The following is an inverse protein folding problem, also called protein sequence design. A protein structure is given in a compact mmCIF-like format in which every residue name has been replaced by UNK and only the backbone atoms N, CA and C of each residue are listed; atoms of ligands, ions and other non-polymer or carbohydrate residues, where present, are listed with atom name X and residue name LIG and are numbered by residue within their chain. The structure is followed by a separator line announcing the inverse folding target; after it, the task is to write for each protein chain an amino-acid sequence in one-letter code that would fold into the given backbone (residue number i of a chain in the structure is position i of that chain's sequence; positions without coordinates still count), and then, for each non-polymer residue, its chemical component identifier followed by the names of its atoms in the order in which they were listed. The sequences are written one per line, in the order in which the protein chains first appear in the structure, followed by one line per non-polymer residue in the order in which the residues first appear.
data_IF_877082588687
#
_entry.id   IF_877082588687
#
_cell.length_a   1.000
_cell.length_b   1.000
_cell.length_c   1.000
_cell.angle_alpha   90.00
_cell.angle_beta   90.00
_cell.angle_gamma   90.00
#
_symmetry.space_group_name_H-M   'P 1'
#
loop_
_entity.id
_entity.type
_entity.pdbx_description
1 polymer ?
#
# COMPACT_ATOMS: atom_id res chain seq x y z
N UNK A 1 -1.24 15.68 -4.36
CA UNK A 1 -1.34 14.36 -4.06
C UNK A 1 -1.05 13.86 -2.78
N UNK A 2 -1.84 13.66 -1.70
CA UNK A 2 -1.01 12.97 -0.62
C UNK A 2 -0.86 11.96 -0.27
N UNK A 3 0.82 11.21 0.03
CA UNK A 3 1.28 10.52 0.28
C UNK A 3 1.11 9.42 1.05
N UNK A 4 0.87 8.45 2.11
CA UNK A 4 0.98 7.58 3.17
C UNK A 4 2.29 7.49 3.50
N UNK A 5 2.29 7.54 4.80
CA UNK A 5 3.87 7.26 4.60
C UNK A 5 3.40 6.92 6.29
N UNK A 6 3.98 5.85 6.82
CA UNK A 6 3.23 4.77 7.75
C UNK A 6 4.87 3.57 8.62
N UNK A 7 4.86 4.02 9.60
CA UNK A 7 5.26 2.12 10.29
C UNK A 7 4.18 1.23 10.50
N UNK A 8 4.84 0.19 9.91
CA UNK A 8 4.04 -1.41 10.04
C UNK A 8 4.91 -2.08 10.36
N UNK A 9 4.67 -3.54 11.18
CA UNK A 9 4.84 -4.81 11.99
C UNK A 9 5.69 -5.50 11.23
N UNK A 10 4.86 -5.78 9.78
CA UNK A 10 5.26 -7.09 9.13
C UNK A 10 5.12 -6.84 7.89
N UNK A 11 5.41 -7.25 6.89
CA UNK A 11 5.22 -6.63 5.00
C UNK A 11 4.09 -7.86 4.30
N UNK A 12 3.12 -8.15 4.98
CA UNK A 12 2.18 -9.15 4.83
C UNK A 12 1.26 -8.27 4.08
N UNK A 13 0.72 -8.56 3.05
CA UNK A 13 0.10 -7.74 1.97
C UNK A 13 -1.17 -7.61 2.50
N UNK A 14 -1.81 -7.95 3.19
CA UNK A 14 -3.00 -7.79 3.95
C UNK A 14 -2.89 -6.09 4.97
N UNK A 15 -1.48 -6.22 5.67
CA UNK A 15 -0.94 -5.40 6.07
C UNK A 15 -1.37 -3.83 5.27
N UNK A 16 -0.44 -4.12 4.53
CA UNK A 16 -0.18 -2.90 3.27
C UNK A 16 -1.24 -2.39 2.75
N UNK A 17 -2.01 -3.80 2.18
CA UNK A 17 -3.48 -2.96 1.71
C UNK A 17 -4.37 -2.35 2.70
N UNK A 18 -4.91 -2.81 3.82
CA UNK A 18 -5.65 -1.88 5.00
C UNK A 18 -4.87 -0.57 5.28
N UNK A 19 -3.89 -0.53 5.54
CA UNK A 19 -2.88 0.70 5.59
C UNK A 19 -3.58 1.74 4.26
N UNK A 20 -2.88 1.12 3.54
CA UNK A 20 -3.57 1.97 2.13
C UNK A 20 -4.88 2.16 1.98
N UNK A 21 -5.75 1.27 2.24
CA UNK A 21 -7.47 1.52 1.64
C UNK A 21 -8.16 2.29 2.70
N UNK A 22 -7.27 2.41 4.15
CA UNK A 22 -8.17 3.63 5.16
C UNK A 22 -7.49 4.81 4.92
N UNK A 23 -6.30 4.60 4.59
CA UNK A 23 -5.60 6.35 4.20
C UNK A 23 -6.66 6.81 2.96
N UNK A 24 -6.76 6.05 2.18
CA UNK A 24 -7.55 6.76 0.80
C UNK A 24 -8.93 6.74 0.43
N UNK A 25 -9.46 5.79 1.37
CA UNK A 25 -10.95 5.78 2.11
C UNK A 25 -11.59 4.52 0.35
N UNK A 26 -11.01 3.56 0.31
CA UNK A 26 -10.97 3.07 -0.98
C UNK A 26 -11.98 1.33 -0.59
N UNK A 27 -12.12 1.53 0.90
CA UNK A 27 -13.23 0.20 0.95
C UNK A 27 -12.67 -1.22 1.53
N UNK A 28 -13.28 -1.88 1.27
CA UNK A 28 -12.44 -3.07 1.62
C UNK A 28 -12.03 -3.53 -0.11
N UNK A 29 -10.67 -4.14 0.29
CA UNK A 29 -9.55 -4.58 -0.96
C UNK A 29 -10.12 -5.85 -1.41
N UNK A 30 -10.82 -5.62 -2.77
CA UNK A 30 -11.86 -6.95 -3.32
C UNK A 30 -10.31 -7.51 -4.09
N UNK A 31 -9.42 -7.11 -4.35
CA UNK A 31 -8.12 -7.72 -5.28
C UNK A 31 -7.27 -6.29 -5.27
N UNK A 32 -6.06 -7.45 -4.98
CA UNK A 32 -4.45 -6.40 -5.71
C UNK A 32 -3.66 -7.55 -6.07
N UNK A 33 -2.33 -6.86 -6.78
CA UNK A 33 -1.68 -7.62 -7.59
C UNK A 33 -0.11 -7.80 -6.34
N UNK A 34 -0.38 -7.41 -5.37
CA UNK A 34 0.64 -7.40 -4.23
C UNK A 34 1.12 -9.13 -4.20
N UNK A 35 2.03 -9.28 -4.12
CA UNK A 35 3.04 -10.89 -3.53
C UNK A 35 2.05 -10.78 -2.04
N UNK A 36 2.00 -12.20 -1.36
CA UNK A 36 1.99 -12.72 -0.06
C UNK A 36 1.83 -11.93 0.79
N UNK A 37 3.81 -11.85 0.46
CA UNK A 37 4.68 -10.99 1.44
C UNK A 37 5.22 -9.95 0.68
N UNK A 38 5.67 -8.53 0.76
CA UNK A 38 6.28 -7.84 0.27
C UNK A 38 7.33 -7.93 0.67
N UNK A 39 8.56 -7.85 -0.16
CA UNK A 39 10.25 -7.94 -0.14
C UNK A 39 10.74 -6.57 1.02
N UNK A 40 11.91 -6.51 1.64
CA UNK A 40 12.33 -5.37 2.26
C UNK A 40 13.00 -4.82 1.79
N UNK A 41 13.28 -3.59 1.69
CA UNK A 41 13.64 -2.62 1.01
C UNK A 41 13.66 -2.73 -0.80
N UNK A 42 12.26 -2.61 -1.03
CA UNK A 42 11.80 -3.00 -2.12
C UNK A 42 10.60 -1.13 -2.89
N UNK A 43 10.94 -0.48 -4.17
CA UNK A 43 10.48 0.04 -4.73
C UNK A 43 9.89 -0.61 -5.86
N UNK A 44 8.03 -0.92 -5.66
CA UNK A 44 7.43 -0.84 -7.02
C UNK A 44 6.20 -0.62 -7.12
N UNK A 45 5.51 -1.27 -7.88
CA UNK A 45 3.95 -0.07 -8.57
C UNK A 45 3.22 -1.32 -8.07
N UNK A 46 2.02 -1.55 -7.57
CA UNK A 46 1.01 -2.24 -7.59
C UNK A 46 -0.54 -1.60 -8.01
N UNK A 47 -1.33 -2.51 -7.95
CA UNK A 47 -2.72 -2.13 -8.46
C UNK A 47 -3.85 -2.87 -7.25
N UNK A 48 -4.39 -1.90 -6.85
CA UNK A 48 -5.40 -2.44 -5.59
C UNK A 48 -6.54 -1.73 -6.26
N UNK A 49 -7.31 -2.99 -5.98
CA UNK A 49 -8.79 -2.75 -6.11
C UNK A 49 -9.29 -2.48 -4.89
N UNK A 50 -10.50 -1.25 -4.29
CA UNK A 50 -11.33 -1.66 -3.32
C UNK A 50 -12.46 -1.80 -3.88
N UNK A 51 -13.58 -1.52 -2.61
CA UNK A 51 -14.89 -1.66 -3.07
C UNK A 51 -15.23 -0.07 -3.21
N UNK A 52 -14.65 0.82 -3.18
CA UNK A 52 -15.42 2.21 -3.28
C UNK A 52 -14.08 2.67 -3.98
N UNK A 53 -12.91 2.61 -4.43
CA UNK A 53 -11.88 2.90 -5.73
C UNK A 53 -10.60 1.74 -5.99
N UNK A 54 -10.38 2.53 -7.14
CA UNK A 54 -9.22 1.73 -7.10
C UNK A 54 -8.23 2.83 -7.91
N UNK A 55 -6.70 2.22 -7.75
CA UNK A 55 -5.48 3.02 -8.19
C UNK A 55 -4.77 2.11 -8.38
N UNK A 56 -3.56 2.60 -8.79
CA UNK A 56 -2.02 2.37 -9.08
C UNK A 56 -1.19 2.74 -8.01
N UNK A 57 -0.37 2.40 -7.28
CA UNK A 57 0.21 3.10 -6.01
C UNK A 57 1.50 2.55 -6.76
N UNK A 58 2.73 3.47 -6.25
CA UNK A 58 4.29 3.37 -6.27
C UNK A 58 4.12 3.09 -4.68
N UNK A 59 4.34 1.54 -4.18
CA UNK A 59 4.85 1.00 -2.90
C UNK A 59 6.70 1.11 -2.52
N UNK A 60 7.00 2.17 -1.40
CA UNK A 60 8.41 1.56 -1.33
C UNK A 60 8.16 1.24 0.39
N UNK A 61 8.75 0.18 0.67
CA UNK A 61 9.61 -0.13 1.75
C UNK A 61 10.92 -0.14 2.05
N UNK A 62 11.12 0.26 3.74
CA UNK A 62 12.27 0.25 4.30
C UNK A 62 12.51 0.04 5.18
N UNK A 63 13.37 -1.33 5.70
CA UNK A 63 13.51 -1.91 6.94
C UNK A 63 14.41 -1.13 7.95
N UNK A 64 13.51 -0.43 9.45
CA UNK A 64 14.23 0.37 10.28
C UNK A 64 15.00 -0.10 11.21
N UNK A 65 15.69 0.46 12.00
CA UNK A 65 17.34 -0.29 13.04
C UNK A 65 16.32 -0.81 14.14
N UNK A 66 14.80 -0.32 14.32
CA UNK A 66 14.06 -1.25 15.27
C UNK A 66 13.36 -2.57 14.90
N UNK A 67 14.02 -2.76 13.61
CA UNK A 67 13.16 -4.45 13.07
C UNK A 67 11.92 -4.18 12.52
N UNK A 68 11.38 -2.99 12.64
CA UNK A 68 10.03 -2.53 11.94
C UNK A 68 10.34 -1.99 10.51
N UNK A 69 8.88 -1.76 9.93
CA UNK A 69 9.42 -1.07 8.09
C UNK A 69 8.90 0.38 8.07
N UNK A 70 9.58 0.89 7.62
CA UNK A 70 8.44 2.24 7.09
C UNK A 70 7.32 2.15 5.90
N UNK A 71 6.66 1.98 5.48
CA UNK A 71 5.35 2.01 4.36
C UNK A 71 5.81 3.12 3.85
N UNK A 72 5.85 3.79 2.84
CA UNK A 72 5.55 4.81 1.82
C UNK A 72 4.52 4.66 0.62
N UNK A 73 3.48 4.67 0.17
CA UNK A 73 3.25 4.64 -0.76
C UNK A 73 2.23 5.95 -1.71
N UNK A 74 2.18 6.24 -2.76
CA UNK A 74 1.65 7.11 -3.27
C UNK A 74 1.13 6.80 -4.70
N UNK A 75 -0.15 7.30 -4.73
CA UNK A 75 -0.62 6.98 -6.33
C UNK A 75 -0.34 7.41 -7.60
N UNK A 76 0.57 6.51 -8.73
CA UNK A 76 1.02 7.13 -9.96
C UNK A 76 -0.32 8.00 -10.52
N UNK A 77 -1.28 7.67 -10.52
CA UNK A 77 -2.51 8.71 -11.22
C UNK A 77 -3.71 9.15 -10.55
N UNK A 78 -4.55 9.69 -10.76
CA UNK A 78 -5.98 9.66 -9.65
C UNK A 78 -6.18 8.35 -9.93
N UNK A 79 -6.37 8.56 -8.39
CA UNK A 79 -7.79 7.16 -7.79
C UNK A 79 -9.25 6.99 -8.18
N UNK A 80 -9.73 6.52 -8.93
CA UNK A 80 -10.22 6.32 -9.56
C UNK A 80 -11.52 6.13 -8.59
N UNK A 81 -13.36 6.09 -8.80
CA UNK A 81 -14.47 6.12 -7.51
C UNK A 81 -14.83 4.94 -9.23
N UNK A 82 -15.75 3.78 -8.14
CA UNK A 82 -16.40 2.75 -8.40
C UNK A 82 -17.91 2.95 -8.19
#
# INVERSE_FOLDING_TARGET
MSSLSIKIDNLYYSTIEREISDFYDMGMIDSSNLPIECLEDTCDTYILIGSKKEGEFNIRIAKQADGKYWLFASPVEKIKQK
#
